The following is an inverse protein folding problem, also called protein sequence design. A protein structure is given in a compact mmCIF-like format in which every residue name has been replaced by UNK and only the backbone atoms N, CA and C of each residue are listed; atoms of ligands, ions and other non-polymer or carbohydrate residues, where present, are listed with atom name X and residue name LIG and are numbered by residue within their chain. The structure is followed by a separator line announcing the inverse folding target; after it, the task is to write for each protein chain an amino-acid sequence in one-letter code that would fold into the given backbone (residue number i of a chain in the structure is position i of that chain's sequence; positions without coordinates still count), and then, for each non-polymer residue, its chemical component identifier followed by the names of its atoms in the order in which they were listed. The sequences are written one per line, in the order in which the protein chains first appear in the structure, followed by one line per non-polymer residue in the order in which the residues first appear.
data_IF_000085816642
#
_entry.id   IF_000085816642
#
_cell.length_a   1.000
_cell.length_b   1.000
_cell.length_c   1.000
_cell.angle_alpha   90.00
_cell.angle_beta   90.00
_cell.angle_gamma   90.00
#
_symmetry.space_group_name_H-M   'P 1'
#
loop_
_entity.id
_entity.type
_entity.pdbx_description
1 polymer ?
#
# COMPACT_ATOMS: atom_id res chain seq x y z
N UNK A 1 21.01 0.15 -47.91
CA UNK A 1 21.66 1.31 -46.78
C UNK A 1 20.45 2.01 -46.58
N UNK A 2 19.84 1.54 -45.27
CA UNK A 2 18.62 1.99 -44.70
C UNK A 2 18.69 2.15 -43.06
N UNK A 3 19.25 2.90 -42.59
CA UNK A 3 20.03 3.19 -41.29
C UNK A 3 18.56 3.52 -40.30
N UNK A 4 17.69 2.36 -39.07
CA UNK A 4 16.60 2.52 -38.96
C UNK A 4 16.91 3.67 -37.36
N UNK A 5 15.65 4.56 -37.19
CA UNK A 5 16.33 5.75 -36.09
C UNK A 5 16.23 5.47 -34.59
N UNK A 6 17.28 5.67 -34.57
CA UNK A 6 17.25 5.99 -33.18
C UNK A 6 16.36 6.57 -32.26
N UNK A 7 15.80 6.06 -31.32
CA UNK A 7 14.96 6.79 -30.00
C UNK A 7 13.75 6.04 -29.59
N UNK A 8 14.23 5.68 -28.42
CA UNK A 8 13.08 6.09 -27.24
C UNK A 8 13.66 4.60 -26.31
N UNK A 9 14.72 5.59 -25.16
CA UNK A 9 14.68 5.00 -24.16
C UNK A 9 13.78 5.19 -22.95
N UNK A 10 12.30 4.79 -23.52
CA UNK A 10 11.52 4.89 -22.59
C UNK A 10 11.86 4.18 -21.32
N UNK A 11 12.01 4.43 -20.16
CA UNK A 11 11.97 3.14 -19.01
C UNK A 11 10.62 2.62 -18.72
N UNK A 12 10.50 1.56 -19.56
CA UNK A 12 9.04 1.00 -19.31
C UNK A 12 9.18 -0.05 -18.34
N UNK A 13 8.50 0.21 -17.66
CA UNK A 13 7.56 -0.25 -16.76
C UNK A 13 7.35 -1.60 -16.99
N UNK A 14 7.84 -2.90 -16.76
CA UNK A 14 7.57 -3.93 -16.47
C UNK A 14 6.70 -4.34 -15.85
N UNK A 15 5.32 -4.90 -16.42
CA UNK A 15 4.01 -5.48 -15.91
C UNK A 15 5.27 -6.11 -14.93
N UNK A 16 5.06 -6.39 -13.55
CA UNK A 16 5.30 -7.52 -12.76
C UNK A 16 4.00 -8.17 -12.68
N UNK A 17 3.68 -9.09 -12.42
CA UNK A 17 2.72 -10.27 -12.54
C UNK A 17 1.83 -9.99 -11.19
N UNK A 18 0.67 -9.19 -10.81
CA UNK A 18 0.46 -8.84 -9.77
C UNK A 18 0.80 -9.45 -8.50
N UNK A 19 1.22 -8.86 -7.92
CA UNK A 19 1.47 -9.51 -6.50
C UNK A 19 0.32 -9.55 -5.91
N UNK A 20 -0.46 -10.99 -5.88
CA UNK A 20 -1.72 -11.41 -5.53
C UNK A 20 -1.54 -11.58 -4.29
N UNK A 21 -3.01 -11.24 -3.90
CA UNK A 21 -2.65 -10.80 -2.26
C UNK A 21 -2.85 -12.60 -1.28
N UNK A 22 -2.90 -13.49 -2.33
CA UNK A 22 -2.61 -14.83 -1.31
C UNK A 22 -1.72 -15.31 -1.56
N UNK A 23 -0.58 -15.09 -1.95
CA UNK A 23 0.96 -15.88 -2.08
C UNK A 23 1.71 -15.19 -0.88
N UNK A 24 1.24 -15.00 0.61
CA UNK A 24 2.15 -14.67 1.07
C UNK A 24 2.72 -16.08 2.10
N UNK A 25 4.03 -16.09 2.10
CA UNK A 25 4.69 -17.13 3.00
C UNK A 25 4.12 -17.37 4.56
N UNK A 26 4.18 -18.88 4.87
CA UNK A 26 3.24 -18.78 5.89
C UNK A 26 3.92 -18.05 7.39
N UNK A 27 3.22 -17.93 8.21
CA UNK A 27 3.41 -16.85 9.58
C UNK A 27 4.52 -17.75 10.33
N UNK A 28 5.35 -17.26 10.67
CA UNK A 28 7.14 -18.23 11.03
C UNK A 28 7.01 -18.09 12.81
N UNK A 29 6.29 -19.40 13.27
CA UNK A 29 5.88 -19.33 14.75
C UNK A 29 6.75 -18.64 15.56
N UNK A 30 6.22 -17.85 16.70
CA UNK A 30 6.83 -17.06 17.37
C UNK A 30 8.12 -17.74 18.15
N UNK A 31 8.55 -18.73 18.53
CA UNK A 31 9.51 -19.65 18.44
C UNK A 31 10.58 -19.72 18.26
N UNK A 32 10.53 -19.82 16.70
CA UNK A 32 11.47 -19.80 15.53
C UNK A 32 11.90 -18.52 15.32
N UNK A 33 11.46 -17.12 15.89
CA UNK A 33 11.37 -15.30 15.38
C UNK A 33 12.77 -15.53 16.22
N UNK A 34 14.24 -14.93 15.76
CA UNK A 34 15.20 -15.16 16.63
C UNK A 34 14.88 -12.97 16.91
N UNK A 35 15.05 -13.40 18.50
CA UNK A 35 14.71 -11.62 19.21
C UNK A 35 15.62 -10.89 18.60
N UNK A 36 16.66 -10.77 18.29
CA UNK A 36 18.06 -10.06 17.70
C UNK A 36 17.55 -9.66 15.98
N UNK A 37 17.22 -9.96 15.66
CA UNK A 37 16.12 -10.15 13.99
C UNK A 37 16.11 -8.42 14.04
N UNK A 38 16.07 -7.80 12.86
CA UNK A 38 15.56 -6.67 12.01
C UNK A 38 14.23 -6.80 12.18
N UNK A 39 13.31 -5.93 12.34
CA UNK A 39 11.76 -5.67 12.37
C UNK A 39 12.00 -5.13 11.08
N UNK A 40 11.52 -5.96 10.17
CA UNK A 40 10.85 -5.57 8.56
C UNK A 40 9.54 -5.62 8.26
N UNK A 41 8.92 -4.84 7.51
CA UNK A 41 7.65 -4.63 6.83
C UNK A 41 7.10 -5.40 5.67
N UNK A 42 6.49 -6.10 5.33
CA UNK A 42 5.97 -6.58 4.04
C UNK A 42 4.39 -5.80 4.06
N UNK A 43 3.64 -6.29 2.61
CA UNK A 43 2.43 -5.72 2.59
C UNK A 43 1.26 -6.59 3.28
N UNK A 44 1.78 -7.94 3.81
CA UNK A 44 0.46 -8.61 4.44
C UNK A 44 0.46 -7.52 6.11
N UNK A 45 1.52 -7.04 6.57
CA UNK A 45 1.76 -6.48 8.00
C UNK A 45 0.73 -5.31 7.57
N UNK A 46 0.32 -4.19 6.49
CA UNK A 46 -0.10 -3.77 6.27
C UNK A 46 -1.35 -3.91 5.93
N UNK A 47 -1.88 -4.94 5.33
CA UNK A 47 -3.18 -5.19 4.99
C UNK A 47 -4.18 -5.44 6.60
N UNK A 48 -2.91 -6.73 7.53
CA UNK A 48 -3.28 -6.89 8.66
C UNK A 48 -3.51 -5.91 9.76
N UNK A 49 -2.74 -4.82 9.57
CA UNK A 49 -2.99 -3.43 10.12
C UNK A 49 -4.42 -2.97 9.43
N UNK A 50 -4.18 -2.80 8.22
CA UNK A 50 -5.86 -1.84 8.15
C UNK A 50 -6.61 -2.27 8.76
N UNK A 51 -6.84 -3.62 8.25
CA UNK A 51 -7.80 -4.49 8.95
C UNK A 51 -8.60 -4.86 10.45
N UNK A 52 -7.35 -5.23 11.38
CA UNK A 52 -7.41 -5.12 12.76
C UNK A 52 -8.08 -3.73 13.22
N UNK A 53 -7.56 -2.40 12.46
CA UNK A 53 -7.65 -1.12 12.93
C UNK A 53 -9.35 -0.72 12.02
N UNK A 54 -9.97 -1.34 11.54
CA UNK A 54 -11.19 -1.02 10.97
C UNK A 54 -12.20 -0.89 11.88
N UNK A 55 -12.51 -1.20 12.94
CA UNK A 55 -12.93 -1.58 13.95
C UNK A 55 -13.10 0.00 15.02
N UNK A 56 -12.01 0.32 14.84
CA UNK A 56 -11.43 1.68 15.78
C UNK A 56 -11.26 2.70 15.07
N UNK A 57 -11.96 2.72 13.87
CA UNK A 57 -11.68 4.10 13.47
C UNK A 57 -13.15 5.02 13.87
N UNK A 58 -13.14 6.10 14.62
CA UNK A 58 -13.73 6.92 15.03
C UNK A 58 -13.98 8.23 14.44
N UNK A 59 -14.26 9.03 13.79
CA UNK A 59 -13.83 10.59 13.03
C UNK A 59 -12.77 10.83 11.95
N UNK A 60 -12.04 11.69 12.41
CA UNK A 60 -11.05 11.66 11.64
C UNK A 60 -10.42 11.03 11.48
N UNK A 61 -9.84 9.80 12.16
CA UNK A 61 -9.08 8.43 12.09
C UNK A 61 -7.60 8.58 12.00
N UNK A 62 -7.10 9.68 12.24
CA UNK A 62 -5.56 9.90 12.50
C UNK A 62 -4.84 9.60 13.16
N UNK A 63 -5.91 9.09 14.92
CA UNK A 63 -5.22 8.88 16.02
C UNK A 63 -5.70 7.70 16.79
N UNK A 64 -5.11 6.99 17.25
CA UNK A 64 -5.46 5.81 17.82
C UNK A 64 -4.64 5.71 19.41
N UNK A 65 -5.56 5.31 20.40
CA UNK A 65 -5.01 5.34 21.47
C UNK A 65 -3.97 4.51 22.17
N UNK A 66 -3.30 4.39 22.67
CA UNK A 66 -1.81 3.77 22.97
C UNK A 66 -2.62 2.46 23.47
N UNK A 67 -3.73 1.97 24.01
CA UNK A 67 -3.75 0.69 24.03
C UNK A 67 -4.55 -0.29 23.00
N UNK A 68 -4.87 0.87 21.90
CA UNK A 68 -5.08 0.04 20.62
C UNK A 68 -3.78 -0.32 19.90
N UNK A 69 -3.03 0.67 19.87
CA UNK A 69 -1.60 0.53 19.26
C UNK A 69 -0.93 -1.12 19.73
N UNK A 70 -1.01 -1.31 21.61
CA UNK A 70 -0.40 -1.91 21.98
C UNK A 70 -0.95 -3.66 21.34
N UNK A 71 -2.56 -3.70 21.40
CA UNK A 71 -3.36 -4.74 20.91
C UNK A 71 -2.61 -5.30 19.17
N UNK A 72 -2.65 -3.96 18.81
CA UNK A 72 -2.15 -3.76 17.45
C UNK A 72 -0.98 -4.70 17.36
N UNK A 73 0.14 -4.13 17.88
CA UNK A 73 1.36 -4.52 18.35
C UNK A 73 1.33 -6.35 18.36
N UNK A 74 0.70 -6.56 19.09
CA UNK A 74 0.97 -8.42 19.47
C UNK A 74 0.10 -8.63 18.58
N UNK A 75 -1.39 -8.39 17.82
CA UNK A 75 -1.22 -9.09 16.36
C UNK A 75 -0.53 -9.33 15.38
N UNK A 76 0.04 -8.24 15.44
CA UNK A 76 0.84 -8.23 14.40
C UNK A 76 2.24 -9.06 14.62
N UNK A 77 3.01 -9.35 15.81
CA UNK A 77 3.35 -10.40 16.21
C UNK A 77 3.36 -11.46 16.39
N UNK A 78 1.63 -12.07 16.93
CA UNK A 78 1.23 -12.99 16.15
C UNK A 78 1.44 -13.73 14.73
N UNK A 79 1.55 -12.99 14.09
CA UNK A 79 1.25 -12.92 12.52
C UNK A 79 2.78 -12.73 11.20
N UNK A 80 3.98 -12.82 12.38
CA UNK A 80 5.02 -12.40 11.54
C UNK A 80 5.57 -13.05 10.62
N UNK A 81 5.44 -12.35 9.14
CA UNK A 81 6.11 -13.29 7.99
C UNK A 81 7.52 -13.52 7.81
N UNK A 82 8.00 -12.04 8.08
CA UNK A 82 9.34 -12.08 7.97
C UNK A 82 10.47 -10.78 8.82
N UNK A 83 11.36 -11.42 9.27
CA UNK A 83 12.53 -10.33 10.17
C UNK A 83 11.80 -11.02 11.78
N UNK A 84 12.07 -9.71 12.56
CA UNK A 84 12.22 -9.76 14.22
C UNK A 84 10.56 -9.15 14.80
N UNK A 85 10.61 -9.46 16.09
CA UNK A 85 9.03 -8.60 16.83
C UNK A 85 9.25 -7.22 16.19
N UNK A 86 8.30 -6.64 16.05
CA UNK A 86 7.18 -5.46 16.19
C UNK A 86 7.25 -4.84 17.08
N UNK A 87 7.80 -3.54 17.78
CA UNK A 87 7.83 -2.85 19.38
C UNK A 87 6.84 -1.82 18.95
N UNK A 88 6.02 -1.73 19.85
CA UNK A 88 4.92 -0.73 19.90
C UNK A 88 4.95 0.87 19.50
N UNK A 89 6.23 1.06 19.78
CA UNK A 89 6.52 2.81 18.99
C UNK A 89 7.03 3.17 17.49
N UNK A 90 7.88 1.65 17.45
CA UNK A 90 8.00 1.45 15.69
C UNK A 90 6.33 1.12 15.11
N UNK A 91 5.47 0.39 15.37
CA UNK A 91 4.36 0.10 14.97
C UNK A 91 3.35 1.73 15.06
N UNK A 92 3.21 2.62 15.77
CA UNK A 92 3.11 4.01 15.81
C UNK A 92 3.48 4.41 14.87
N UNK A 93 4.76 4.81 14.70
CA UNK A 93 5.62 5.15 13.63
C UNK A 93 4.91 4.81 12.06
N UNK A 94 5.23 3.58 11.81
CA UNK A 94 4.54 2.81 10.96
C UNK A 94 3.37 3.72 10.21
N UNK A 95 2.28 3.76 11.13
CA UNK A 95 1.04 4.14 10.87
C UNK A 95 0.84 5.16 10.58
N UNK A 96 1.66 5.96 11.39
CA UNK A 96 2.01 7.28 10.80
C UNK A 96 2.34 7.84 9.79
N UNK A 97 3.14 6.83 9.37
CA UNK A 97 3.21 6.86 7.84
C UNK A 97 2.63 6.53 6.75
N UNK A 98 2.01 5.32 7.04
CA UNK A 98 1.09 4.92 6.22
C UNK A 98 -0.19 6.19 5.91
N UNK A 99 -0.66 6.34 7.20
CA UNK A 99 -1.77 7.53 7.36
C UNK A 99 -1.48 8.87 6.10
N UNK A 100 -0.34 9.23 6.66
CA UNK A 100 0.65 10.49 5.04
C UNK A 100 0.07 10.23 3.97
N UNK A 101 0.80 8.99 3.42
CA UNK A 101 0.46 8.34 2.50
C UNK A 101 -1.20 8.31 1.99
N UNK A 102 -1.80 7.83 2.54
CA UNK A 102 -2.71 7.42 2.32
C UNK A 102 -3.58 8.76 2.09
N UNK A 103 -3.45 9.93 2.79
CA UNK A 103 -3.37 11.60 2.69
C UNK A 103 -3.25 11.81 1.14
N UNK A 104 -1.74 12.10 1.11
CA UNK A 104 -1.38 11.99 -0.19
C UNK A 104 -1.84 11.59 -1.44
N UNK A 105 -2.20 10.32 -1.00
CA UNK A 105 -2.95 9.91 -2.54
C UNK A 105 -4.27 10.44 -2.53
N UNK A 106 -5.00 10.33 -1.60
CA UNK A 106 -6.45 11.17 -1.40
C UNK A 106 -6.14 12.37 -1.61
N UNK A 107 -5.39 13.44 -1.33
CA UNK A 107 -4.97 14.45 -2.25
C UNK A 107 -5.30 14.89 -3.66
N UNK A 108 -3.88 13.72 -4.24
CA UNK A 108 -3.61 13.85 -5.90
C UNK A 108 -4.97 13.27 -6.15
N UNK A 109 -5.98 12.05 -6.11
CA UNK A 109 -7.23 11.90 -6.03
C UNK A 109 -8.11 12.90 -6.59
N UNK A 110 -7.93 13.95 -5.41
CA UNK A 110 -9.42 14.57 -5.32
C UNK A 110 -8.67 15.73 -6.72
N UNK A 111 -7.42 16.75 -6.95
CA UNK A 111 -7.24 17.41 -6.99
C UNK A 111 -5.65 17.52 -8.47
N UNK A 112 -5.76 16.07 -8.63
CA UNK A 112 -4.65 15.91 -9.98
C UNK A 112 -5.11 16.36 -11.27
N UNK A 113 -6.35 16.52 -11.78
CA UNK A 113 -6.74 17.23 -12.70
C UNK A 113 -7.53 15.70 -13.59
N UNK A 114 -6.91 14.37 -13.28
CA UNK A 114 -6.91 13.28 -13.94
C UNK A 114 -8.67 12.21 -13.22
N UNK A 115 -8.91 11.68 -13.87
CA UNK A 115 -9.75 11.01 -13.62
C UNK A 115 -9.47 9.89 -13.00
N UNK A 116 -10.01 9.55 -11.28
CA UNK A 116 -9.81 8.29 -10.77
C UNK A 116 -11.05 6.98 -10.71
N UNK A 117 -10.63 6.15 -11.10
CA UNK A 117 -11.76 4.90 -11.36
C UNK A 117 -10.84 4.01 -10.30
N UNK A 118 -11.67 3.61 -9.25
CA UNK A 118 -11.27 2.65 -8.33
C UNK A 118 -10.95 1.12 -9.16
N UNK A 119 -11.99 0.87 -10.15
CA UNK A 119 -11.34 -0.53 -11.14
C UNK A 119 -9.90 -0.59 -12.08
N UNK A 120 -9.61 0.58 -12.52
CA UNK A 120 -9.06 1.12 -13.77
C UNK A 120 -7.17 2.02 -12.72
N UNK A 121 -7.91 2.71 -11.82
CA UNK A 121 -6.72 3.97 -11.44
C UNK A 121 -7.08 5.22 -11.77
N UNK A 122 -5.63 5.40 -11.45
CA UNK A 122 -5.86 6.95 -12.47
C UNK A 122 -5.79 7.15 -13.98
N UNK A 123 -6.98 7.45 -14.29
CA UNK A 123 -7.17 7.78 -16.06
C UNK A 123 -6.94 9.13 -15.98
N UNK A 124 -6.06 9.36 -17.10
CA UNK A 124 -5.58 10.42 -17.74
C UNK A 124 -6.63 11.30 -18.68
N UNK A 125 -7.30 10.57 -19.28
CA UNK A 125 -8.31 10.80 -19.91
C UNK A 125 -9.36 11.21 -19.13
N UNK A 126 -10.17 12.76 -19.41
CA UNK A 126 -11.56 12.62 -19.00
C UNK A 126 -12.60 12.41 -19.47
N UNK A 127 -13.73 12.44 -18.77
CA UNK A 127 -14.77 11.81 -19.60
C UNK A 127 -15.71 12.78 -20.76
N UNK A 128 -15.20 14.43 -20.91
CA UNK A 128 -15.04 14.75 -22.43
C UNK A 128 -14.52 14.34 -23.35
N UNK A 129 -12.89 14.19 -23.05
CA UNK A 129 -12.57 12.96 -24.15
C UNK A 129 -12.46 11.79 -24.52
N UNK A 130 -13.19 10.79 -23.57
CA UNK A 130 -13.86 9.84 -23.69
C UNK A 130 -15.00 9.75 -24.80
N UNK A 131 -16.03 10.83 -24.60
CA UNK A 131 -16.72 11.46 -25.46
C UNK A 131 -16.25 11.95 -27.12
N UNK A 132 -15.15 12.81 -27.25
CA UNK A 132 -14.75 12.70 -28.14
C UNK A 132 -14.37 12.03 -29.00
N UNK A 133 -13.76 10.57 -28.17
CA UNK A 133 -13.05 9.36 -29.07
C UNK A 133 -13.97 8.73 -29.37
N UNK A 134 -15.23 8.39 -28.83
CA UNK A 134 -16.49 8.09 -28.90
C UNK A 134 -17.19 8.25 -29.92
N UNK A 135 -17.25 9.96 -30.55
CA UNK A 135 -17.78 10.51 -31.20
C UNK A 135 -17.04 10.53 -32.79
N UNK A 136 -15.58 10.25 -32.62
CA UNK A 136 -14.68 10.03 -33.95
C UNK A 136 -14.81 8.56 -34.33
N UNK A 137 -15.68 7.39 -33.86
CA UNK A 137 -15.40 6.08 -34.40
C UNK A 137 -16.69 6.03 -35.10
#
# INVERSE_FOLDING_TARGET
MTKAPSGHNGISYRHVDSITVDDHPPYVSPQEINPKANTQWVLTDLINMAQFLEPYVSGDGDKYKPPVIKKLTDHLNERVVLGGFKKSAGVKQKLTDVLAIYKGVNYLKTRSGGTWDDDFGANVITQTEDEVWASLV
#
